data_IF_527049817660
#
_entry.id   IF_527049817660
#
_cell.length_a   1.000
_cell.length_b   1.000
_cell.length_c   1.000
_cell.angle_alpha   90.00
_cell.angle_beta   90.00
_cell.angle_gamma   90.00
#
_symmetry.space_group_name_H-M   'P 1'
#
loop_
_entity.id
_entity.type
_entity.pdbx_description
1 polymer ?
#
# COMPACT_ATOMS: atom_id res chain seq x y z
N UNK A 1 2.36 -10.61 -0.69
CA UNK A 1 2.25 -9.52 -0.67
C UNK A 1 2.72 -9.03 -2.06
N UNK A 2 3.71 -8.63 -2.48
CA UNK A 2 4.93 -8.75 -3.64
C UNK A 2 4.75 -9.38 -4.62
N UNK A 3 4.21 -9.07 -5.81
CA UNK A 3 4.90 -10.38 -6.76
C UNK A 3 6.12 -9.77 -7.33
N UNK A 4 7.21 -10.71 -7.82
CA UNK A 4 8.39 -10.81 -8.36
C UNK A 4 8.79 -9.70 -8.41
N UNK A 5 9.32 -8.41 -8.06
CA UNK A 5 9.91 -7.64 -7.58
C UNK A 5 9.31 -6.57 -6.79
N UNK A 6 10.06 -5.49 -5.79
CA UNK A 6 9.83 -4.94 -4.47
C UNK A 6 8.86 -3.33 -5.12
N UNK A 7 9.10 -3.14 -6.19
CA UNK A 7 8.40 -2.35 -6.35
C UNK A 7 6.98 -1.71 -6.72
N UNK A 8 6.21 -0.81 -5.92
CA UNK A 8 4.61 -0.65 -6.23
C UNK A 8 4.40 0.29 -6.43
N UNK A 9 4.01 0.29 -7.83
CA UNK A 9 3.87 2.00 -8.27
C UNK A 9 1.96 2.48 -7.32
N UNK A 10 2.21 3.74 -7.08
CA UNK A 10 1.44 4.27 -6.36
C UNK A 10 0.41 5.37 -7.13
N UNK A 11 -1.04 5.18 -7.53
CA UNK A 11 -1.86 5.66 -8.57
C UNK A 11 -2.46 6.46 -7.91
N UNK A 12 -2.72 7.63 -8.02
CA UNK A 12 -3.84 9.08 -7.84
C UNK A 12 -4.98 8.73 -9.41
N UNK A 13 -5.77 8.53 -9.80
CA UNK A 13 -6.43 8.05 -10.93
C UNK A 13 -7.54 9.77 -11.23
N UNK A 14 -6.89 10.30 -11.97
CA UNK A 14 -8.09 11.96 -12.06
C UNK A 14 -8.90 11.39 -12.98
N UNK A 15 -8.38 10.58 -14.49
CA UNK A 15 -9.18 10.64 -15.33
C UNK A 15 -9.47 9.22 -15.28
N UNK A 16 -10.53 7.66 -15.23
CA UNK A 16 -10.90 6.84 -15.36
C UNK A 16 -11.24 5.89 -16.96
N UNK A 17 -10.85 6.63 -17.95
CA UNK A 17 -10.79 6.66 -19.05
C UNK A 17 -9.01 6.52 -19.45
N UNK A 18 -8.25 7.03 -18.75
CA UNK A 18 -6.83 6.54 -19.12
C UNK A 18 -6.36 5.66 -18.23
N UNK A 19 -6.86 5.44 -17.39
CA UNK A 19 -6.54 4.11 -16.46
C UNK A 19 -6.19 3.16 -16.89
N UNK A 20 -6.52 2.41 -17.98
CA UNK A 20 -6.45 0.97 -18.86
C UNK A 20 -4.80 1.36 -19.84
N UNK A 21 -4.48 2.64 -20.47
CA UNK A 21 -3.30 2.79 -21.17
C UNK A 21 -1.94 2.83 -19.88
N UNK A 22 -2.58 3.82 -18.64
CA UNK A 22 -1.49 4.06 -18.02
C UNK A 22 -1.27 2.75 -17.38
N UNK A 23 -2.08 1.52 -17.00
CA UNK A 23 -1.74 0.04 -16.73
C UNK A 23 -0.62 -0.49 -17.29
N UNK A 24 -0.87 -0.42 -18.72
CA UNK A 24 -0.67 -0.63 -19.84
C UNK A 24 0.34 -0.90 -20.17
N UNK A 25 1.19 1.14 -19.85
CA UNK A 25 2.32 1.07 -19.56
C UNK A 25 3.61 0.66 -18.40
N UNK A 26 2.67 0.62 -17.31
CA UNK A 26 3.68 -0.06 -16.16
C UNK A 26 3.72 -1.42 -16.42
N UNK A 27 2.35 -1.75 -16.92
CA UNK A 27 2.99 -3.69 -16.99
C UNK A 27 3.82 -4.04 -17.77
N UNK A 28 3.76 -3.05 -18.79
CA UNK A 28 5.25 -3.44 -20.46
C UNK A 28 6.24 -2.78 -19.51
N UNK A 29 6.76 -2.24 -18.15
CA UNK A 29 7.72 -1.52 -17.87
C UNK A 29 7.85 -2.29 -16.53
N UNK A 30 7.32 -4.04 -16.58
CA UNK A 30 7.73 -4.88 -15.36
C UNK A 30 6.81 -4.37 -14.01
N UNK A 31 6.44 -3.60 -14.09
CA UNK A 31 5.47 -2.80 -12.72
C UNK A 31 4.44 -3.52 -12.61
N UNK A 32 4.18 -4.90 -11.69
CA UNK A 32 2.93 -5.62 -11.29
C UNK A 32 2.46 -5.66 -10.17
N UNK A 33 3.01 -4.57 -9.43
CA UNK A 33 2.31 -4.14 -8.21
C UNK A 33 1.49 -2.85 -8.05
N UNK A 34 0.12 -2.88 -7.60
CA UNK A 34 -0.17 -1.18 -7.57
C UNK A 34 -0.73 -1.26 -6.29
N UNK A 35 -0.65 -0.03 -5.99
CA UNK A 35 -1.10 0.75 -4.39
C UNK A 35 -2.70 1.95 -5.55
N UNK A 36 -3.47 1.51 -5.65
CA UNK A 36 -4.65 2.26 -6.40
C UNK A 36 -5.25 3.31 -4.91
N UNK A 37 -5.47 4.64 -5.22
CA UNK A 37 -5.82 5.37 -3.90
C UNK A 37 -7.14 5.57 -4.30
N UNK A 38 -7.88 5.64 -3.27
CA UNK A 38 -9.38 6.04 -3.20
C UNK A 38 -9.52 7.65 -2.48
N UNK A 39 -9.18 8.27 -4.11
CA UNK A 39 -9.10 9.29 -3.46
C UNK A 39 -9.81 10.53 -4.39
N UNK A 40 -9.85 9.50 -5.28
CA UNK A 40 -10.86 10.81 -6.18
C UNK A 40 -11.97 10.21 -6.70
N UNK A 41 -13.35 10.94 -7.92
CA UNK A 41 -14.51 10.41 -8.37
C UNK A 41 -13.91 9.04 -9.22
N UNK A 42 -13.63 9.22 -9.71
CA UNK A 42 -13.16 8.13 -10.69
C UNK A 42 -12.00 6.98 -10.51
N UNK A 43 -11.33 6.31 -8.94
CA UNK A 43 -10.95 5.83 -8.36
C UNK A 43 -11.47 4.22 -8.76
N UNK A 44 -12.81 4.12 -8.00
CA UNK A 44 -12.79 3.14 -8.28
C UNK A 44 -13.37 2.49 -9.89
N UNK A 45 -14.33 2.99 -10.68
CA UNK A 45 -14.00 2.90 -12.42
C UNK A 45 -12.83 3.04 -12.88
N UNK A 46 -12.17 3.34 -12.43
CA UNK A 46 -10.62 2.91 -12.62
C UNK A 46 -9.86 1.26 -12.12
N UNK A 47 -10.33 1.06 -10.71
CA UNK A 47 -9.85 0.14 -9.99
C UNK A 47 -10.82 -1.19 -10.73
N UNK A 48 -11.77 -1.20 -11.47
CA UNK A 48 -13.04 -2.25 -12.04
C UNK A 48 -12.12 -2.66 -13.56
N UNK A 49 -11.98 -1.09 -14.41
CA UNK A 49 -11.44 -1.26 -15.63
C UNK A 49 -10.29 -2.27 -15.33
N UNK A 50 -9.00 -1.53 -14.42
CA UNK A 50 -7.93 -2.31 -14.34
C UNK A 50 -8.19 -4.19 -13.64
N UNK A 51 -8.74 -4.13 -13.08
CA UNK A 51 -9.05 -5.17 -12.78
C UNK A 51 -10.14 -6.45 -13.74
N UNK A 52 -10.88 -5.53 -14.86
CA UNK A 52 -11.28 -6.26 -15.99
C UNK A 52 -10.34 -6.27 -17.13
N UNK A 53 -9.25 -6.60 -17.21
CA UNK A 53 -8.39 -6.23 -18.25
C UNK A 53 -7.49 -7.81 -17.72
N UNK A 54 -6.66 -7.96 -19.15
CA UNK A 54 -6.23 -9.08 -18.97
C UNK A 54 -5.17 -9.26 -18.27
N UNK A 55 -4.54 -7.72 -18.06
CA UNK A 55 -3.49 -7.83 -17.20
C UNK A 55 -3.08 -8.36 -15.98
N UNK A 56 -2.14 -9.37 -15.69
CA UNK A 56 -2.35 -10.21 -14.50
C UNK A 56 -1.48 -8.93 -13.16
N UNK A 57 -2.10 -7.74 -12.45
CA UNK A 57 -1.73 -7.17 -11.47
C UNK A 57 -2.14 -7.51 -10.02
N UNK A 58 -0.87 -7.23 -9.01
CA UNK A 58 -1.01 -7.62 -7.87
C UNK A 58 -2.18 -6.31 -7.31
N UNK A 59 -3.53 -5.85 -7.46
CA UNK A 59 -3.67 -4.95 -7.05
C UNK A 59 -3.84 -4.85 -5.29
N UNK A 60 -3.45 -3.88 -4.97
CA UNK A 60 -4.05 -3.25 -3.29
C UNK A 60 -4.63 -1.93 -3.59
N UNK A 61 -5.33 -1.48 -2.69
CA UNK A 61 -6.30 -0.06 -2.41
C UNK A 61 -5.72 0.59 -1.25
N UNK A 62 -5.50 1.71 -1.79
CA UNK A 62 -4.61 2.99 -0.41
C UNK A 62 -5.96 3.96 -0.23
N UNK A 63 -5.84 4.29 0.50
CA UNK A 63 -6.62 5.08 1.06
C UNK A 63 -7.79 5.16 1.68
N UNK A 64 -7.83 3.63 2.48
CA UNK A 64 -8.98 2.92 3.11
C UNK A 64 -8.74 3.66 4.27
N UNK A 65 -10.13 4.02 4.48
CA UNK A 65 -10.11 4.93 5.79
C UNK A 65 -11.52 4.35 7.08
N UNK A 66 -12.49 3.28 6.12
CA UNK A 66 -13.97 3.13 6.44
C UNK A 66 -13.88 1.97 6.55
N UNK A 67 -15.29 1.62 7.20
CA UNK A 67 -15.49 0.02 6.44
C UNK A 67 -16.34 0.00 5.02
N UNK A 68 -16.71 0.84 4.96
CA UNK A 68 -17.51 1.06 3.65
C UNK A 68 -16.63 1.04 2.27
N UNK A 69 -15.25 1.28 2.36
CA UNK A 69 -13.96 0.73 1.84
C UNK A 69 -13.69 -0.79 1.74
N UNK A 70 -13.73 -1.14 3.20
CA UNK A 70 -13.66 -2.77 2.92
C UNK A 70 -14.94 -3.28 2.05
N UNK A 71 -16.16 -3.02 2.39
CA UNK A 71 -17.01 -3.82 1.95
C UNK A 71 -16.46 -3.78 0.19
N UNK A 72 -16.31 -2.54 0.20
CA UNK A 72 -16.24 -2.17 -1.66
C UNK A 72 -15.44 -3.15 -2.33
N UNK A 73 -13.54 -3.24 -1.07
CA UNK A 73 -12.99 -4.23 -1.60
C UNK A 73 -13.29 -5.87 -1.42
N UNK A 74 -13.90 -5.95 -0.79
CA UNK A 74 -14.91 -7.26 -0.66
C UNK A 74 -15.65 -7.72 -1.72
N UNK A 75 -16.46 -6.89 -1.91
CA UNK A 75 -17.08 -7.03 -3.35
C UNK A 75 -16.42 -7.01 -4.89
N UNK A 76 -15.18 -6.46 -4.78
CA UNK A 76 -14.23 -6.45 -5.79
C UNK A 76 -13.24 -7.68 -5.69
N UNK A 77 -13.48 -8.57 -4.78
CA UNK A 77 -12.38 -9.60 -4.36
C UNK A 77 -10.88 -9.13 -3.93
N UNK A 78 -10.83 -8.13 -4.00
CA UNK A 78 -9.18 -7.22 -3.23
C UNK A 78 -8.76 -8.09 -2.14
N UNK A 79 -7.61 -7.98 -1.97
CA UNK A 79 -7.44 -8.94 -0.86
C UNK A 79 -5.92 -8.01 -0.18
N UNK A 80 -5.78 -6.63 -0.72
CA UNK A 80 -4.59 -5.72 0.09
C UNK A 80 -5.38 -4.24 -0.02
N UNK A 81 -5.49 -3.62 0.98
CA UNK A 81 -5.70 -2.77 1.40
C UNK A 81 -5.08 -1.58 2.37
N UNK A 82 -4.71 -0.37 1.86
CA UNK A 82 -3.36 0.57 2.53
C UNK A 82 -4.13 1.42 2.94
N UNK A 83 -3.31 1.42 4.04
CA UNK A 83 -4.26 3.22 5.29
C UNK A 83 -2.89 4.18 5.10
N UNK A 84 -3.34 5.25 5.26
CA UNK A 84 -2.45 6.52 5.51
C UNK A 84 -1.91 6.35 7.04
N UNK A 85 -2.83 6.13 7.86
CA UNK A 85 -2.57 5.65 9.42
C UNK A 85 -2.88 4.63 9.88
N UNK A 86 -2.43 4.08 10.65
CA UNK A 86 -3.05 3.10 12.04
C UNK A 86 -4.57 3.29 12.79
N UNK A 87 -5.12 2.58 12.00
CA UNK A 87 -6.82 2.60 13.33
C UNK A 87 -7.00 1.61 13.73
N UNK A 88 -7.53 1.11 14.87
CA UNK A 88 -7.77 0.22 15.47
C UNK A 88 -8.90 -0.55 15.06
N UNK A 89 -10.18 0.51 14.72
CA UNK A 89 -11.36 -0.49 14.54
C UNK A 89 -11.06 -1.08 12.81
N UNK A 90 -10.54 -0.15 12.32
CA UNK A 90 -9.87 -0.59 10.75
C UNK A 90 -9.55 -2.06 10.81
N UNK A 91 -8.29 -2.01 11.47
CA UNK A 91 -7.64 -3.09 11.78
C UNK A 91 -8.56 -4.26 11.99
N UNK A 92 -9.54 -4.25 12.89
CA UNK A 92 -10.40 -5.23 13.45
C UNK A 92 -11.50 -5.84 12.15
N UNK A 93 -12.21 -4.51 11.66
CA UNK A 93 -12.95 -4.56 10.93
C UNK A 93 -12.41 -5.95 9.49
N UNK A 94 -11.11 -5.19 8.98
CA UNK A 94 -10.22 -6.14 7.88
C UNK A 94 -9.97 -7.37 8.00
N UNK A 95 -9.94 -7.84 8.93
CA UNK A 95 -9.92 -9.67 9.31
C UNK A 95 -11.42 -9.83 9.41
N UNK A 96 -12.63 -9.70 9.70
CA UNK A 96 -13.63 -9.74 9.25
C UNK A 96 -14.11 -10.19 7.94
N UNK A 97 -13.59 -9.25 7.02
CA UNK A 97 -13.53 -8.92 5.40
C UNK A 97 -12.49 -9.99 4.97
N UNK A 98 -11.57 -10.56 5.35
CA UNK A 98 -10.51 -11.38 4.75
C UNK A 98 -9.36 -10.49 4.40
N UNK A 99 -9.11 -9.15 4.44
CA UNK A 99 -8.29 -8.24 3.94
C UNK A 99 -6.79 -8.42 4.74
N UNK A 100 -6.13 -8.28 4.08
CA UNK A 100 -4.61 -7.96 4.20
C UNK A 100 -4.70 -6.66 4.65
N UNK A 101 -4.74 -6.25 5.85
CA UNK A 101 -4.87 -4.37 5.86
C UNK A 101 -3.18 -4.16 6.24
N UNK A 102 -2.32 -3.02 5.51
CA UNK A 102 -1.54 -2.71 5.86
C UNK A 102 -1.38 -1.30 5.99
N UNK A 103 -1.68 -0.81 7.53
CA UNK A 103 -1.84 0.32 8.30
C UNK A 103 -0.49 1.28 7.78
N UNK A 104 -0.40 2.73 7.70
CA UNK A 104 0.57 3.45 7.86
C UNK A 104 1.24 3.87 9.33
N UNK A 105 2.24 3.95 9.56
CA UNK A 105 2.81 3.94 10.46
C UNK A 105 4.34 5.02 10.29
N UNK A 106 3.96 5.92 11.64
CA UNK A 106 4.81 6.91 11.25
C UNK A 106 5.73 7.48 13.06
N UNK A 107 5.57 5.99 13.71
CA UNK A 107 6.05 6.13 15.19
C UNK A 107 6.03 4.69 15.61
N UNK A 108 6.64 4.74 16.82
CA UNK A 108 6.84 3.71 17.72
C UNK A 108 5.08 2.51 18.31
N UNK A 109 4.83 3.84 18.06
CA UNK A 109 2.76 3.61 18.67
C UNK A 109 2.52 2.47 17.88
N UNK A 110 2.26 3.33 16.61
CA UNK A 110 1.50 3.02 15.15
C UNK A 110 2.09 1.39 15.20
N UNK A 111 3.30 1.03 15.48
CA UNK A 111 3.85 0.05 15.15
C UNK A 111 3.52 -1.02 16.09
N UNK A 112 3.37 -0.54 17.12
CA UNK A 112 2.94 -1.18 18.24
C UNK A 112 2.02 -2.13 18.21
N UNK A 113 0.59 -0.60 18.11
CA UNK A 113 -0.59 -0.93 17.73
C UNK A 113 -1.32 -2.07 16.59
N UNK A 114 -0.20 -1.88 15.14
CA UNK A 114 -0.39 -3.20 13.84
C UNK A 114 0.39 -3.88 14.38
N UNK A 115 1.41 -4.29 14.91
CA UNK A 115 2.10 -5.70 15.44
C UNK A 115 0.91 -6.21 16.20
N UNK A 116 0.52 -5.75 17.67
CA UNK A 116 -0.28 -6.29 18.13
C UNK A 116 -1.66 -6.89 17.50
N UNK A 117 -2.11 -5.95 16.31
CA UNK A 117 -3.15 -6.60 15.76
C UNK A 117 -2.49 -7.64 14.29
N UNK A 118 -1.57 -7.98 14.71
CA UNK A 118 -1.42 -9.30 13.61
C UNK A 118 -0.57 -8.59 12.29
N UNK A 119 -0.12 -7.26 11.96
CA UNK A 119 -0.07 -6.73 10.82
C UNK A 119 1.33 -7.61 10.42
N UNK A 120 0.91 -7.96 9.39
CA UNK A 120 2.44 -9.09 8.74
C UNK A 120 3.39 -7.85 7.84
N UNK A 121 2.95 -6.95 7.29
CA UNK A 121 3.23 -5.69 6.22
C UNK A 121 2.70 -4.19 7.15
N UNK A 122 3.63 -3.34 7.33
CA UNK A 122 3.29 -1.76 7.63
C UNK A 122 3.85 -0.81 6.87
N UNK A 123 3.30 0.16 6.20
CA UNK A 123 2.97 0.88 5.29
C UNK A 123 4.25 2.12 6.43
N UNK A 124 5.42 2.54 5.56
CA UNK A 124 5.95 4.13 6.74
C UNK A 124 5.78 4.89 5.13
N UNK A 125 5.01 5.95 5.91
CA UNK A 125 4.46 6.63 5.30
C UNK A 125 4.26 8.10 6.09
N UNK A 126 4.98 9.26 5.60
CA UNK A 126 5.59 9.56 4.21
C UNK A 126 6.79 9.46 4.44
N UNK A 127 7.83 8.23 3.97
CA UNK A 127 9.08 7.75 3.92
C UNK A 127 10.14 8.84 4.32
N UNK A 128 10.43 10.38 3.33
CA UNK A 128 10.84 10.85 3.15
C UNK A 128 10.87 11.80 4.10
N UNK A 129 9.72 12.61 4.05
CA UNK A 129 9.36 13.82 4.72
C UNK A 129 9.53 13.63 6.23
N UNK A 130 9.53 12.11 6.98
CA UNK A 130 9.56 11.57 8.03
C UNK A 130 11.53 11.67 8.71
N UNK A 131 12.33 11.60 7.19
CA UNK A 131 13.62 11.58 7.88
C UNK A 131 14.15 10.25 6.94
N UNK A 132 13.45 9.33 6.30
CA UNK A 132 14.01 8.49 5.41
C UNK A 132 14.54 7.39 5.77
N UNK A 133 15.39 6.52 5.56
CA UNK A 133 15.98 5.03 6.06
C UNK A 133 16.42 5.00 8.08
N UNK A 134 17.36 6.44 8.36
CA UNK A 134 17.57 7.03 9.08
C UNK A 134 16.12 7.13 10.08
N UNK A 135 15.30 7.38 9.80
CA UNK A 135 14.11 7.51 11.20
C UNK A 135 13.40 6.24 11.10
N UNK A 136 13.20 5.11 10.11
CA UNK A 136 12.91 4.02 9.76
C UNK A 136 14.10 3.14 11.04
N UNK A 137 15.13 3.20 11.05
CA UNK A 137 15.56 2.54 11.47
C UNK A 137 15.65 3.07 12.95
N UNK A 138 15.42 4.20 13.70
CA UNK A 138 14.60 4.82 15.40
C UNK A 138 13.87 3.99 15.71
N UNK A 139 13.11 3.80 14.60
CA UNK A 139 11.11 3.48 15.00
C UNK A 139 11.29 1.87 14.93
N UNK A 140 12.30 1.02 14.12
CA UNK A 140 11.49 0.13 14.00
C UNK A 140 12.99 -0.99 14.24
N UNK A 141 14.26 -0.69 15.42
CA UNK A 141 15.29 -1.69 15.70
C UNK A 141 14.93 -2.53 17.01
N UNK A 142 13.43 -2.15 17.03
CA UNK A 142 13.37 -2.70 18.60
C UNK A 142 12.02 -3.77 18.42
N UNK A 143 11.78 -3.88 17.01
CA UNK A 143 10.95 -4.91 16.69
C UNK A 143 11.62 -6.30 15.46
N UNK A 144 11.55 -7.19 15.70
CA UNK A 144 12.15 -8.21 15.09
C UNK A 144 10.76 -8.31 13.93
N UNK A 145 11.52 -9.09 12.89
CA UNK A 145 10.46 -9.52 11.78
C UNK A 145 9.94 -8.70 10.88
N UNK A 146 9.37 -7.40 11.01
CA UNK A 146 9.23 -6.50 10.37
C UNK A 146 9.31 -6.30 9.21
N UNK A 147 7.82 -6.31 8.62
CA UNK A 147 7.87 -6.17 6.93
C UNK A 147 7.50 -4.83 6.72
N UNK A 148 8.13 -3.91 5.79
CA UNK A 148 8.16 -2.66 5.72
C UNK A 148 7.94 -2.35 4.29
N UNK A 149 6.87 -1.35 4.48
CA UNK A 149 6.70 -1.02 2.68
C UNK A 149 6.47 0.47 2.81
N UNK A 150 7.77 1.03 2.17
CA UNK A 150 8.31 2.67 2.29
C UNK A 150 7.80 3.45 1.08
N UNK A 151 7.07 4.24 1.33
CA UNK A 151 5.97 4.78 0.22
C UNK A 151 6.31 6.88 1.17
N UNK A 152 6.14 7.65 -0.09
CA UNK A 152 5.90 8.93 0.19
C UNK A 152 7.58 9.49 -0.03
N UNK A 153 7.42 10.30 -1.04
CA UNK A 153 8.78 10.90 -1.85
C UNK A 153 9.87 10.14 -2.05
N UNK A 154 9.75 8.82 -2.85
CA UNK A 154 10.41 7.99 -3.28
C UNK A 154 10.66 8.01 -4.65
N UNK A 155 11.93 7.94 -4.90
CA UNK A 155 12.06 8.16 -6.77
C UNK A 155 13.46 7.78 -7.11
N UNK A 156 13.62 7.67 -8.23
CA UNK A 156 14.70 7.30 -8.78
C UNK A 156 16.56 7.72 -7.89
N UNK A 157 16.58 8.96 -7.46
CA UNK A 157 17.46 9.24 -6.84
C UNK A 157 17.57 9.17 -5.91
N UNK A 158 16.90 8.95 -4.59
CA UNK A 158 16.82 8.13 -3.50
C UNK A 158 16.38 6.83 -2.84
N UNK A 159 16.18 6.10 -3.92
CA UNK A 159 15.33 4.70 -3.41
C UNK A 159 16.47 4.03 -3.34
N UNK A 160 17.59 3.96 -3.33
CA UNK A 160 18.60 2.78 -3.06
C UNK A 160 18.87 1.75 -2.05
N UNK A 161 18.70 3.41 -0.86
CA UNK A 161 18.94 2.80 0.65
C UNK A 161 17.65 2.17 1.12
N UNK A 162 16.47 2.20 0.34
CA UNK A 162 15.39 1.68 0.84
C UNK A 162 15.03 0.14 0.25
N UNK A 163 16.03 -0.03 -0.83
CA UNK A 163 15.95 -1.19 -1.67
C UNK A 163 16.93 -2.20 -0.71
N UNK A 164 17.68 -1.51 -0.19
CA UNK A 164 18.96 -2.31 0.46
C UNK A 164 18.42 -2.49 1.76
N UNK A 165 17.62 -1.58 2.67
CA UNK A 165 16.68 -1.82 4.07
C UNK A 165 16.42 -3.53 4.35
N UNK A 166 16.97 -3.97 5.31
CA UNK A 166 17.03 -5.10 5.55
C UNK A 166 15.38 -5.37 5.94
N UNK A 167 14.37 -4.50 6.28
CA UNK A 167 13.04 -4.78 6.46
C UNK A 167 11.79 -4.43 5.41
N UNK A 168 13.08 -3.95 3.96
CA UNK A 168 12.07 -3.88 3.24
C UNK A 168 11.96 -4.73 1.93
#
# INVERSE_FOLDING_TARGET
MLKKNKIIAVLTIEDSKKSLDLAKCLYDSGIINLDIRLRTSDSKMAIEAILKSNLNFNIGVGTVLNEKDLIYLKSMNIKHAFSPHTDRNILKQSKKYKIEFIPGISTSIDIKIAVKNGCKYLKYFHAEKLGGVTHLDSISNTIKDLKIIAMGGINNLNIRPYLNHKNI
#
